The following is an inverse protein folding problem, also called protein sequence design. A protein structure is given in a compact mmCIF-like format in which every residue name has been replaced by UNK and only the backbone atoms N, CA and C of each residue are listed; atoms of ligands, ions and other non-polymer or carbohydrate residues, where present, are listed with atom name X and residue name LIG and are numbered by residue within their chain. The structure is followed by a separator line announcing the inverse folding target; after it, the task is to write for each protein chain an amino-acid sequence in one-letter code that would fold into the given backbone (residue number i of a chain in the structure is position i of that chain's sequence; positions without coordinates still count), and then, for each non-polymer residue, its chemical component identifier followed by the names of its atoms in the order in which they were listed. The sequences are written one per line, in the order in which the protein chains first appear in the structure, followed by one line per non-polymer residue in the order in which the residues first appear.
data_IF_515821139370
#
_entry.id   IF_515821139370
#
_cell.length_a   1.000
_cell.length_b   1.000
_cell.length_c   1.000
_cell.angle_alpha   90.00
_cell.angle_beta   90.00
_cell.angle_gamma   90.00
#
_symmetry.space_group_name_H-M   'P 1'
#
loop_
_entity.id
_entity.type
_entity.pdbx_description
1 polymer ?
#
# COMPACT_ATOMS: atom_id res chain seq x y z
N UNK A 1 -8.65 -2.05 -22.28
CA UNK A 1 -9.89 -1.98 -21.55
C UNK A 1 -10.42 -0.19 -21.11
N UNK A 2 -11.48 -0.13 -21.24
CA UNK A 2 -12.49 1.53 -21.37
C UNK A 2 -11.60 1.60 -19.56
N UNK A 3 -11.80 3.03 -19.18
CA UNK A 3 -11.41 3.49 -17.81
C UNK A 3 -12.08 3.65 -17.11
N UNK A 4 -12.60 2.84 -16.52
CA UNK A 4 -14.01 2.39 -15.43
C UNK A 4 -13.37 2.64 -14.07
N UNK A 5 -13.88 3.74 -13.80
CA UNK A 5 -14.18 4.40 -12.38
C UNK A 5 -14.43 3.35 -11.89
N UNK A 6 -13.66 2.70 -10.57
CA UNK A 6 -14.21 1.73 -9.73
C UNK A 6 -14.74 2.77 -8.55
N UNK A 7 -16.65 2.06 -8.67
CA UNK A 7 -17.33 2.72 -7.68
C UNK A 7 -17.24 2.05 -6.44
N UNK A 8 -16.97 2.83 -5.44
CA UNK A 8 -17.12 2.91 -4.21
C UNK A 8 -18.53 2.80 -3.50
N UNK A 9 -19.06 1.96 -3.36
CA UNK A 9 -20.73 1.45 -2.80
C UNK A 9 -20.94 1.55 -1.34
N UNK A 10 -20.09 0.98 -0.51
CA UNK A 10 -20.71 0.46 1.24
C UNK A 10 -19.29 0.99 1.82
N UNK A 11 -19.67 2.12 2.78
CA UNK A 11 -18.94 2.75 3.76
C UNK A 11 -19.20 2.08 5.03
N UNK A 12 -18.40 1.97 5.88
CA UNK A 12 -18.44 1.54 7.57
C UNK A 12 -17.11 2.07 8.10
N UNK A 13 -18.07 2.83 9.69
CA UNK A 13 -16.69 2.89 10.28
C UNK A 13 -16.04 1.65 10.73
N UNK A 14 -15.06 2.04 11.01
CA UNK A 14 -13.71 0.94 11.92
C UNK A 14 -13.05 1.70 12.64
N UNK A 15 -12.85 0.86 13.51
CA UNK A 15 -11.97 1.12 15.25
C UNK A 15 -10.50 0.42 15.02
N UNK A 16 -9.70 1.14 15.05
CA UNK A 16 -8.62 0.11 15.18
C UNK A 16 -7.96 0.31 16.42
N UNK A 17 -8.04 -0.46 17.69
CA UNK A 17 -7.40 -0.17 18.18
C UNK A 17 -6.08 -0.95 18.51
N UNK A 18 -4.73 0.00 18.75
CA UNK A 18 -3.18 -0.51 18.59
C UNK A 18 -2.34 0.58 19.69
N UNK A 19 -1.17 -0.23 19.98
CA UNK A 19 0.12 0.66 20.34
C UNK A 19 -0.64 2.19 21.38
N UNK A 20 -1.91 1.80 22.04
CA UNK A 20 -2.48 2.28 23.57
C UNK A 20 -3.30 3.91 22.86
N UNK A 21 -3.62 3.61 21.67
CA UNK A 21 -4.33 4.60 21.15
C UNK A 21 -5.82 4.00 19.79
N UNK A 22 -6.47 4.89 19.82
CA UNK A 22 -7.89 4.26 19.03
C UNK A 22 -7.36 5.20 18.05
N UNK A 23 -7.56 4.46 16.57
CA UNK A 23 -7.58 5.00 15.34
C UNK A 23 -8.96 5.01 15.22
N UNK A 24 -9.86 5.99 14.34
CA UNK A 24 -10.73 5.61 13.66
C UNK A 24 -11.03 6.51 12.35
N UNK A 25 -11.68 5.58 11.35
CA UNK A 25 -12.27 6.08 9.85
C UNK A 25 -13.09 5.23 9.38
N UNK A 26 -13.01 5.08 7.82
CA UNK A 26 -14.12 4.92 6.94
C UNK A 26 -13.56 3.72 5.53
N UNK A 27 -13.72 2.83 6.16
CA UNK A 27 -13.41 1.64 5.07
C UNK A 27 -14.79 1.82 3.99
N UNK A 28 -14.44 1.58 2.87
CA UNK A 28 -15.09 1.68 1.57
C UNK A 28 -14.90 0.20 0.55
N UNK A 29 -15.51 -0.09 0.19
CA UNK A 29 -15.62 -1.32 -0.73
C UNK A 29 -16.34 -0.83 -1.98
N UNK A 30 -15.70 -2.14 -2.96
CA UNK A 30 -15.47 -1.90 -4.10
C UNK A 30 -15.69 -3.44 -4.62
N UNK A 31 -16.50 -3.93 -5.56
CA UNK A 31 -16.35 -4.96 -6.24
C UNK A 31 -16.43 -5.03 -7.70
N UNK A 32 -15.87 -5.93 -8.44
CA UNK A 32 -15.37 -5.75 -10.07
C UNK A 32 -15.24 -6.67 -10.52
N UNK A 33 -15.91 -7.37 -11.57
CA UNK A 33 -15.23 -8.34 -12.40
C UNK A 33 -13.96 -8.70 -13.04
N UNK A 34 -13.64 -10.34 -12.18
CA UNK A 34 -12.26 -10.71 -12.60
C UNK A 34 -11.98 -10.94 -14.47
N UNK A 35 -11.29 -10.25 -15.31
CA UNK A 35 -11.18 -10.13 -16.29
C UNK A 35 -10.93 -11.93 -16.87
N UNK A 36 -11.22 -12.59 -17.46
CA UNK A 36 -11.37 -13.77 -18.01
C UNK A 36 -12.04 -14.61 -17.13
N UNK A 37 -12.55 -14.35 -15.91
CA UNK A 37 -13.18 -15.66 -15.06
C UNK A 37 -14.89 -15.55 -14.75
N UNK A 38 -15.75 -15.98 -15.64
CA UNK A 38 -17.04 -15.70 -15.33
C UNK A 38 -17.19 -16.45 -14.25
N UNK A 39 -18.46 -15.02 -13.48
CA UNK A 39 -18.77 -15.15 -12.32
C UNK A 39 -17.93 -14.96 -10.81
N UNK A 40 -16.84 -14.73 -11.07
CA UNK A 40 -15.61 -14.23 -10.11
C UNK A 40 -15.01 -13.10 -10.35
N UNK A 41 -15.95 -12.32 -8.86
CA UNK A 41 -15.46 -10.85 -8.41
C UNK A 41 -14.28 -11.09 -7.68
N UNK A 42 -13.85 -9.63 -8.30
CA UNK A 42 -11.93 -8.85 -7.05
C UNK A 42 -12.88 -8.05 -6.60
N UNK A 43 -12.29 -8.27 -5.00
CA UNK A 43 -13.04 -7.11 -4.12
C UNK A 43 -11.63 -6.09 -3.74
N UNK A 44 -11.75 -4.66 -3.60
CA UNK A 44 -10.92 -4.14 -2.89
C UNK A 44 -11.41 -3.38 -1.46
N UNK A 45 -10.63 -2.85 -0.94
CA UNK A 45 -10.90 -2.22 0.39
C UNK A 45 -10.40 -0.74 0.52
N UNK A 46 -10.91 0.27 0.96
CA UNK A 46 -9.92 1.67 0.81
C UNK A 46 -10.29 2.09 2.42
N UNK A 47 -9.20 2.01 2.98
CA UNK A 47 -9.34 2.98 4.29
C UNK A 47 -8.82 4.23 3.64
N UNK A 48 -9.90 5.36 4.43
CA UNK A 48 -10.06 6.98 3.99
C UNK A 48 -9.17 7.16 5.03
N UNK A 49 -8.01 8.21 5.09
CA UNK A 49 -7.38 9.11 6.24
C UNK A 49 -7.00 8.27 7.20
N UNK A 50 -6.03 6.65 6.92
CA UNK A 50 -5.52 5.81 7.75
C UNK A 50 -4.17 6.63 8.24
N UNK A 51 -3.02 7.18 6.93
CA UNK A 51 -2.16 8.31 7.84
C UNK A 51 -2.56 9.32 8.04
N UNK A 52 -1.65 10.28 8.84
CA UNK A 52 -2.43 11.43 8.95
C UNK A 52 -1.62 12.30 8.32
N UNK A 53 -1.95 13.80 8.28
CA UNK A 53 -1.02 14.92 7.38
C UNK A 53 0.67 14.63 7.45
N UNK A 54 0.64 15.02 9.26
CA UNK A 54 2.34 15.05 9.79
C UNK A 54 3.02 13.25 9.03
N UNK A 55 2.08 12.62 9.19
CA UNK A 55 3.13 11.08 8.72
C UNK A 55 3.22 11.26 7.27
N UNK A 56 2.19 11.54 6.20
CA UNK A 56 2.32 11.62 5.28
C UNK A 56 3.90 12.82 4.71
N UNK A 57 3.33 13.36 5.28
CA UNK A 57 4.83 14.45 5.13
C UNK A 57 6.43 13.97 5.39
N UNK A 58 6.14 13.56 6.89
CA UNK A 58 7.59 12.38 7.08
C UNK A 58 8.27 11.89 6.26
N UNK A 59 6.94 10.92 5.36
CA UNK A 59 7.51 9.83 4.81
C UNK A 59 7.71 10.49 3.45
N UNK A 60 7.17 11.52 2.78
CA UNK A 60 8.16 12.29 1.41
C UNK A 60 8.92 13.19 1.97
N UNK A 61 9.35 13.57 2.69
CA UNK A 61 10.25 14.27 3.33
C UNK A 61 11.60 13.01 3.08
N UNK A 62 11.73 11.81 3.28
CA UNK A 62 12.90 11.10 3.63
C UNK A 62 12.43 10.74 1.91
N UNK A 63 11.46 10.79 1.73
CA UNK A 63 11.17 9.56 0.30
C UNK A 63 12.43 10.54 -0.43
N UNK A 64 12.37 11.85 -0.46
CA UNK A 64 12.81 13.14 -1.64
C UNK A 64 14.04 13.55 -1.00
N UNK A 65 14.35 12.72 -0.20
CA UNK A 65 15.70 13.31 0.66
C UNK A 65 17.40 12.88 -0.06
N UNK A 66 18.18 13.12 0.06
CA UNK A 66 19.14 12.62 -1.16
C UNK A 66 20.00 11.20 -0.09
N UNK A 67 19.92 10.76 0.97
CA UNK A 67 19.91 9.92 1.78
C UNK A 67 19.26 8.87 1.03
N UNK A 68 17.68 8.40 1.01
CA UNK A 68 17.70 7.36 0.38
C UNK A 68 18.01 6.80 -1.15
N UNK A 69 18.38 5.91 -0.93
CA UNK A 69 18.81 5.16 -2.09
C UNK A 69 17.98 4.42 -2.83
N UNK A 70 17.29 4.76 -3.96
CA UNK A 70 15.79 4.02 -4.79
C UNK A 70 16.78 2.27 -5.84
N UNK A 71 16.54 1.59 -5.44
CA UNK A 71 16.65 0.18 -6.01
C UNK A 71 16.24 0.15 -7.59
N UNK A 72 17.41 0.19 -8.89
CA UNK A 72 17.34 0.31 -9.92
C UNK A 72 16.94 -1.10 -10.86
N UNK A 73 17.22 -2.63 -9.95
CA UNK A 73 17.24 -3.60 -10.50
C UNK A 73 16.10 -3.83 -11.49
N UNK A 74 15.80 -4.55 -12.45
CA UNK A 74 14.86 -4.97 -13.39
C UNK A 74 14.13 -5.65 -12.60
N UNK A 75 12.50 -5.45 -12.60
CA UNK A 75 11.52 -6.02 -11.96
C UNK A 75 11.02 -7.57 -12.52
N UNK A 76 10.98 -8.58 -11.86
CA UNK A 76 10.66 -9.66 -12.60
C UNK A 76 9.57 -9.59 -13.45
N UNK A 77 8.62 -8.81 -13.61
CA UNK A 77 7.25 -8.83 -14.27
C UNK A 77 7.75 -8.34 -15.73
N UNK A 78 8.59 -7.69 -15.69
CA UNK A 78 8.40 -6.39 -17.41
C UNK A 78 10.62 -6.27 -17.57
N UNK A 79 11.04 -6.45 -16.59
CA UNK A 79 12.52 -6.35 -16.47
C UNK A 79 12.74 -5.50 -16.34
N UNK A 80 12.09 -4.16 -16.45
CA UNK A 80 12.53 -2.37 -16.12
C UNK A 80 12.65 -2.32 -14.43
N UNK A 81 13.40 -1.22 -14.58
CA UNK A 81 13.82 -0.88 -13.17
C UNK A 81 12.84 -0.14 -12.42
N UNK A 82 12.86 -0.71 -10.98
CA UNK A 82 11.97 -0.65 -10.01
C UNK A 82 11.44 0.43 -9.46
N UNK A 83 12.44 1.23 -9.11
CA UNK A 83 12.69 2.29 -8.35
C UNK A 83 11.89 2.10 -6.77
N UNK A 84 12.33 1.38 -5.92
CA UNK A 84 12.07 1.06 -4.87
C UNK A 84 12.98 0.63 -4.16
N UNK A 85 12.71 0.99 -2.52
CA UNK A 85 13.29 0.94 -1.24
C UNK A 85 12.50 0.59 -0.61
N UNK A 86 13.44 -0.83 0.67
CA UNK A 86 12.45 -1.76 1.36
C UNK A 86 12.72 -1.02 2.65
N UNK A 87 11.83 -1.04 3.71
CA UNK A 87 11.70 -0.72 4.66
C UNK A 87 11.52 -2.42 5.58
N UNK A 88 11.21 -2.92 4.92
CA UNK A 88 10.79 -4.42 5.67
C UNK A 88 11.05 -5.53 4.79
N UNK A 89 11.67 -6.68 4.82
CA UNK A 89 11.58 -7.83 4.26
C UNK A 89 11.95 -8.84 5.02
N UNK A 90 11.09 -10.02 5.01
CA UNK A 90 10.66 -11.52 5.94
C UNK A 90 10.11 -10.73 7.28
N UNK A 91 9.57 -10.13 7.30
CA UNK A 91 9.06 -9.49 8.53
C UNK A 91 10.16 -8.73 9.42
N UNK A 92 11.02 -8.60 9.00
CA UNK A 92 12.62 -8.01 9.14
C UNK A 92 12.58 -6.54 9.26
N UNK A 93 12.89 -5.67 9.97
CA UNK A 93 13.12 -3.96 9.55
C UNK A 93 14.16 -4.36 8.90
N UNK A 94 14.45 -3.44 7.66
CA UNK A 94 15.56 -2.57 6.94
C UNK A 94 15.94 -1.49 7.62
N UNK A 95 17.54 -1.44 8.31
CA UNK A 95 18.07 -0.58 8.83
C UNK A 95 17.79 0.98 8.25
N UNK A 96 17.86 1.84 8.85
CA UNK A 96 17.03 3.06 8.13
C UNK A 96 16.11 4.01 9.03
N UNK A 97 16.43 5.57 8.91
CA UNK A 97 15.36 6.56 8.50
C UNK A 97 14.04 6.55 8.93
N UNK A 98 13.47 5.79 7.61
CA UNK A 98 11.57 5.75 7.73
C UNK A 98 11.41 4.58 8.97
N UNK A 99 12.21 4.11 9.37
CA UNK A 99 11.79 2.79 10.29
C UNK A 99 10.64 3.39 11.47
N UNK A 100 11.06 4.48 11.89
CA UNK A 100 10.62 4.79 13.10
C UNK A 100 9.37 5.64 12.47
N UNK A 101 8.99 5.91 11.53
CA UNK A 101 7.59 6.53 11.11
C UNK A 101 6.78 5.45 10.66
N UNK A 102 7.08 4.68 9.98
CA UNK A 102 6.69 3.40 9.66
C UNK A 102 6.08 2.09 10.51
N UNK A 103 6.89 1.67 11.18
CA UNK A 103 6.69 1.19 12.53
C UNK A 103 5.18 0.97 13.14
N UNK A 104 4.94 2.29 13.77
CA UNK A 104 3.96 2.41 14.47
C UNK A 104 3.07 2.15 13.48
N UNK A 105 2.88 2.78 12.28
CA UNK A 105 1.56 2.72 10.66
C UNK A 105 1.37 1.35 10.88
N UNK A 106 2.49 0.64 10.66
CA UNK A 106 2.60 -0.97 10.85
C UNK A 106 1.61 -1.56 11.47
N UNK A 107 2.15 -1.48 12.88
CA UNK A 107 1.97 -2.25 14.08
C UNK A 107 0.86 -1.78 14.68
N UNK A 108 0.13 -0.47 14.72
CA UNK A 108 -0.87 0.08 15.69
C UNK A 108 -1.96 0.30 14.34
N UNK A 109 -1.81 0.24 12.61
CA UNK A 109 -3.41 0.52 12.08
C UNK A 109 -3.08 -0.93 11.11
N UNK A 110 -2.09 -0.87 10.26
CA UNK A 110 -2.30 -2.04 9.50
C UNK A 110 -2.66 -3.19 9.50
N UNK A 111 -1.45 -3.88 10.66
CA UNK A 111 -1.16 -5.12 10.90
C UNK A 111 -2.47 -5.59 11.73
N UNK A 112 -3.13 -4.65 13.20
CA UNK A 112 -4.19 -4.94 13.45
C UNK A 112 -5.62 -5.20 12.90
N UNK A 113 -5.77 -4.02 12.54
CA UNK A 113 -6.52 -3.92 10.88
C UNK A 113 -7.11 -5.39 9.96
N UNK A 114 -6.01 -5.57 9.15
CA UNK A 114 -5.96 -6.64 8.46
C UNK A 114 -6.21 -8.03 9.50
N UNK A 115 -5.47 -8.45 10.76
CA UNK A 115 -5.72 -9.53 11.69
C UNK A 115 -7.42 -9.72 11.64
N UNK A 116 -7.86 -8.44 12.41
CA UNK A 116 -9.28 -8.42 12.41
C UNK A 116 -10.29 -8.68 11.26
N UNK A 117 -9.70 -8.09 9.97
CA UNK A 117 -10.58 -7.92 9.12
C UNK A 117 -10.39 -9.03 8.61
N UNK A 118 -9.71 -10.27 8.22
CA UNK A 118 -9.92 -11.42 7.33
C UNK A 118 -9.47 -12.54 8.65
N UNK A 119 -9.66 -12.40 10.24
CA UNK A 119 -9.89 -13.39 11.17
C UNK A 119 -8.70 -13.75 10.98
N UNK A 120 -7.33 -13.75 10.71
CA UNK A 120 -6.11 -14.44 10.83
C UNK A 120 -5.47 -13.45 11.93
N UNK A 121 -5.49 -14.15 13.20
CA UNK A 121 -4.46 -13.33 14.43
C UNK A 121 -2.94 -13.50 13.79
N UNK A 122 -2.58 -14.06 13.34
CA UNK A 122 -0.96 -14.54 12.84
C UNK A 122 -0.69 -13.26 11.84
N UNK A 123 -1.70 -12.80 11.25
CA UNK A 123 -1.08 -12.13 9.92
C UNK A 123 -0.17 -11.07 10.34
N UNK A 124 0.53 -10.71 9.26
CA UNK A 124 1.98 -10.22 9.89
C UNK A 124 2.66 -9.13 8.59
N UNK A 125 2.90 -8.29 8.81
CA UNK A 125 3.70 -7.65 7.45
C UNK A 125 4.95 -8.32 7.35
N UNK A 126 5.29 -8.86 5.92
CA UNK A 126 6.39 -9.85 5.49
C UNK A 126 7.46 -9.01 4.82
N UNK A 127 6.84 -7.93 3.95
CA UNK A 127 7.35 -6.93 2.95
C UNK A 127 6.70 -5.39 3.24
N UNK A 128 7.37 -4.59 2.71
CA UNK A 128 7.20 -3.13 2.95
C UNK A 128 7.88 -2.63 2.53
N UNK A 129 7.81 -1.21 1.38
CA UNK A 129 8.57 -0.79 0.48
C UNK A 129 7.96 0.28 0.27
N UNK A 130 8.57 1.89 -0.20
CA UNK A 130 8.21 2.85 -1.36
C UNK A 130 8.51 2.66 -2.50
N UNK A 131 7.67 3.13 -3.24
CA UNK A 131 8.13 3.26 -5.07
C UNK A 131 7.91 4.37 -5.55
N UNK A 132 8.60 5.20 -6.10
CA UNK A 132 8.18 6.12 -6.88
C UNK A 132 8.11 5.59 -8.31
N UNK A 133 7.18 7.12 -9.34
CA UNK A 133 7.00 7.12 -10.40
C UNK A 133 7.35 8.41 -11.07
N UNK A 134 8.35 8.87 -11.60
CA UNK A 134 8.79 10.21 -11.78
C UNK A 134 8.75 10.23 -13.56
N UNK A 135 8.62 11.17 -13.90
CA UNK A 135 8.98 11.51 -15.72
C UNK A 135 10.22 10.73 -15.76
N UNK A 136 10.45 10.13 -16.75
CA UNK A 136 11.54 9.27 -17.37
C UNK A 136 11.93 8.21 -16.71
N UNK A 137 11.59 7.59 -15.69
CA UNK A 137 11.05 6.52 -14.75
C UNK A 137 10.29 5.39 -15.41
N UNK A 138 10.09 4.24 -14.86
CA UNK A 138 8.75 2.80 -15.02
C UNK A 138 7.72 3.68 -14.43
N UNK A 139 6.91 4.16 -15.16
CA UNK A 139 5.65 4.75 -14.40
C UNK A 139 4.29 3.48 -14.97
N UNK A 140 4.58 2.39 -15.82
CA UNK A 140 3.63 1.37 -16.08
C UNK A 140 4.43 0.53 -15.14
N UNK A 141 2.73 -0.36 -14.35
CA UNK A 141 3.85 -1.41 -13.81
C UNK A 141 2.35 -2.59 -14.70
N UNK A 142 2.82 -3.63 -15.31
CA UNK A 142 1.56 -4.50 -15.80
C UNK A 142 0.95 -5.79 -14.78
N UNK A 143 -0.26 -5.97 -15.29
CA UNK A 143 -1.31 -6.82 -14.71
C UNK A 143 -0.74 -8.11 -14.10
N UNK A 144 -0.25 -8.10 -12.80
CA UNK A 144 0.54 -9.30 -12.42
C UNK A 144 -0.55 -9.69 -10.93
N UNK A 145 0.27 -10.77 -10.13
CA UNK A 145 -0.29 -11.50 -8.95
C UNK A 145 0.67 -11.51 -7.97
N UNK A 146 0.43 -10.52 -6.52
CA UNK A 146 1.55 -10.77 -5.52
C UNK A 146 0.96 -12.41 -5.05
N UNK A 147 2.16 -12.90 -5.64
CA UNK A 147 1.80 -14.55 -5.38
C UNK A 147 2.20 -14.77 -3.72
N UNK A 148 3.10 -14.13 -3.01
CA UNK A 148 3.79 -13.97 -2.09
C UNK A 148 3.20 -13.50 -1.05
N UNK A 149 2.15 -12.86 -1.29
CA UNK A 149 1.17 -12.14 -0.13
C UNK A 149 -0.06 -12.76 -0.11
N UNK A 150 -0.53 -12.92 1.39
CA UNK A 150 -1.99 -13.23 1.34
C UNK A 150 -2.87 -12.02 1.08
N UNK A 151 -2.27 -10.57 1.35
CA UNK A 151 -3.22 -9.35 1.15
C UNK A 151 -1.93 -8.20 0.85
N UNK A 152 -2.54 -7.37 0.05
CA UNK A 152 -1.56 -6.27 -0.39
C UNK A 152 -2.17 -4.77 0.00
N UNK A 153 -1.33 -4.18 0.45
CA UNK A 153 -2.04 -2.77 0.88
C UNK A 153 -1.13 -2.01 0.63
N UNK A 154 -1.72 -0.93 -0.25
CA UNK A 154 -1.29 0.38 -1.11
C UNK A 154 -1.45 1.39 -0.66
N UNK A 155 -0.72 2.58 0.11
CA UNK A 155 -0.92 3.77 0.36
C UNK A 155 -0.37 5.17 -0.70
N UNK A 156 -1.06 5.74 -1.20
CA UNK A 156 -0.81 6.74 -1.58
C UNK A 156 -0.53 8.13 -1.07
N UNK A 157 0.62 8.01 -1.60
CA UNK A 157 1.39 9.76 -0.49
C UNK A 157 1.12 11.08 -1.18
N UNK A 158 0.79 11.13 -2.39
CA UNK A 158 0.42 12.30 -2.94
C UNK A 158 -1.15 12.32 -4.09
N UNK A 159 -1.74 12.05 -3.33
CA UNK A 159 -2.61 11.79 -4.36
C UNK A 159 -3.47 13.37 -4.79
N UNK A 160 -3.62 13.29 -5.75
CA UNK A 160 -3.88 14.27 -6.73
C UNK A 160 -2.75 14.90 -7.52
N UNK A 161 -1.37 14.77 -7.09
CA UNK A 161 -0.36 14.88 -7.58
C UNK A 161 0.31 14.22 -9.19
N UNK A 162 -0.50 13.19 -9.14
CA UNK A 162 0.26 12.66 -10.45
C UNK A 162 -1.04 12.07 -11.37
N UNK A 163 -1.21 12.07 -12.99
CA UNK A 163 -2.31 11.55 -13.70
C UNK A 163 -2.07 9.61 -13.94
N UNK A 164 -2.74 9.58 -13.60
CA UNK A 164 -3.19 7.76 -13.84
C UNK A 164 -3.83 7.66 -12.39
N UNK A 165 -3.48 6.21 -12.10
CA UNK A 165 -4.46 5.62 -10.86
C UNK A 165 -3.30 4.20 -10.37
N UNK A 166 -4.01 3.84 -9.02
CA UNK A 166 -3.64 2.38 -8.33
C UNK A 166 -4.74 1.56 -9.59
N UNK A 167 -4.33 0.95 -10.54
CA UNK A 167 -4.86 0.33 -11.77
C UNK A 167 -5.36 0.79 -13.05
#
# INVERSE_FOLDING_TARGET
LPRGSVAFAHEREVVIAGGGREWRGTEERADFPKAGAEGAGRRVLRLRRLLGPHEVDRVLEHACSAVLEYNNNPDSVDGKPTYETYFMVEAQHVPGGLRDVIRPIVAERIQPYVRERYGCSEATVCTCLLRRYLPGERRAHPAHYDIDAYCTVVVGLNPGDFDGGLY
#
